data_IF_902011692880
#
_entry.id   IF_902011692880
#
_cell.length_a   1.000
_cell.length_b   1.000
_cell.length_c   1.000
_cell.angle_alpha   90.00
_cell.angle_beta   90.00
_cell.angle_gamma   90.00
#
_symmetry.space_group_name_H-M   'P 1'
#
loop_
_entity.id
_entity.type
_entity.pdbx_description
1 polymer ?
#
# COMPACT_ATOMS: atom_id res chain seq x y z
N UNK A 1 -1.20 37.65 3.94
CA UNK A 1 -0.73 36.77 3.28
C UNK A 1 0.64 36.66 2.74
N UNK A 2 1.16 35.95 3.52
CA UNK A 2 3.08 35.62 3.62
C UNK A 2 2.97 33.96 2.27
N UNK A 3 3.26 34.40 1.32
CA UNK A 3 3.46 33.40 0.30
C UNK A 3 4.86 32.38 1.06
N UNK A 4 4.77 31.32 1.29
CA UNK A 4 5.52 30.49 2.01
C UNK A 4 6.32 30.05 0.87
N UNK A 5 7.00 30.26 0.41
CA UNK A 5 7.97 30.03 -0.72
C UNK A 5 8.02 27.99 -0.71
N UNK A 6 6.89 27.93 -1.75
CA UNK A 6 6.83 26.64 -2.46
C UNK A 6 8.45 26.11 -3.23
N UNK A 7 10.01 26.80 -2.47
CA UNK A 7 11.25 26.96 -3.36
C UNK A 7 12.03 26.01 -3.24
N UNK A 8 11.73 24.83 -2.57
CA UNK A 8 12.41 23.69 -2.77
C UNK A 8 11.57 22.58 -3.02
N UNK A 9 10.39 22.97 -3.88
CA UNK A 9 9.62 21.10 -4.08
C UNK A 9 10.27 20.63 -5.53
N UNK A 10 10.60 20.01 -4.91
CA UNK A 10 10.94 18.55 -5.71
C UNK A 10 10.00 18.44 -6.83
N UNK A 11 10.43 18.39 -7.78
CA UNK A 11 9.84 18.64 -9.61
C UNK A 11 8.94 17.32 -9.55
N UNK A 12 7.86 17.30 -9.54
CA UNK A 12 7.16 15.96 -9.91
C UNK A 12 7.19 14.88 -10.91
N UNK A 13 8.26 15.92 -11.70
CA UNK A 13 9.59 14.86 -12.39
C UNK A 13 10.33 13.83 -11.94
N UNK A 14 10.73 13.98 -10.95
CA UNK A 14 11.40 13.42 -9.92
C UNK A 14 11.36 11.74 -9.78
N UNK A 15 9.83 11.34 -9.66
CA UNK A 15 9.43 10.12 -9.64
C UNK A 15 9.11 10.07 -8.17
N UNK A 16 7.35 8.97 -8.22
CA UNK A 16 6.54 8.89 -7.17
C UNK A 16 7.81 8.20 -6.22
N UNK A 17 8.95 7.32 -5.86
CA UNK A 17 9.83 7.36 -5.35
C UNK A 17 10.62 7.90 -4.43
N UNK A 18 10.49 9.54 -5.30
CA UNK A 18 11.39 10.24 -4.42
C UNK A 18 10.30 11.47 -3.86
N UNK A 19 9.03 11.66 -4.69
CA UNK A 19 7.83 12.60 -4.34
C UNK A 19 7.51 11.76 -2.81
N UNK A 20 7.05 10.20 -2.25
CA UNK A 20 7.09 10.28 -1.42
C UNK A 20 7.66 10.34 0.11
N UNK A 21 8.95 11.09 -0.10
CA UNK A 21 10.01 11.33 0.89
C UNK A 21 9.80 12.31 1.20
N UNK A 22 9.36 13.30 0.36
CA UNK A 22 8.84 14.76 0.55
C UNK A 22 7.84 15.06 0.97
N UNK A 23 6.61 14.95 0.40
CA UNK A 23 4.91 15.01 0.28
C UNK A 23 4.67 14.54 1.68
N UNK A 24 5.20 14.36 2.73
CA UNK A 24 4.98 14.00 4.02
C UNK A 24 3.79 14.80 5.04
N UNK A 25 3.82 16.33 4.69
CA UNK A 25 3.31 17.59 5.08
C UNK A 25 1.51 17.11 5.32
N UNK A 26 1.05 17.37 6.54
CA UNK A 26 -0.89 17.02 6.01
C UNK A 26 -1.18 19.26 5.76
N UNK A 27 -0.57 19.68 6.24
CA UNK A 27 -1.09 21.11 6.16
C UNK A 27 -1.07 21.82 4.39
N UNK A 28 0.07 20.57 3.69
CA UNK A 28 0.43 20.70 2.22
C UNK A 28 -0.21 19.76 1.22
N UNK A 29 -1.42 18.73 2.15
CA UNK A 29 -2.35 18.15 1.40
C UNK A 29 -3.19 18.35 -0.18
N UNK A 30 -3.75 19.86 0.05
CA UNK A 30 -4.35 19.98 -1.09
C UNK A 30 -3.29 20.83 -2.55
N UNK A 31 -2.08 21.32 -1.75
CA UNK A 31 -1.06 21.77 -3.27
C UNK A 31 -0.23 20.47 -3.48
N UNK A 32 0.10 19.65 -2.82
CA UNK A 32 0.44 18.31 -3.51
C UNK A 32 -0.49 17.57 -4.31
N UNK A 33 -1.71 17.13 -3.75
CA UNK A 33 -2.09 16.50 -4.53
C UNK A 33 -2.74 17.48 -6.35
N UNK A 34 -3.02 18.92 -5.89
CA UNK A 34 -3.19 19.38 -7.42
C UNK A 34 -1.64 19.16 -7.83
N UNK A 35 -0.77 19.68 -7.43
CA UNK A 35 0.63 19.92 -8.09
C UNK A 35 1.16 18.36 -8.91
N UNK A 36 -0.15 17.06 -8.70
CA UNK A 36 0.00 16.09 -9.34
C UNK A 36 -1.19 15.90 -10.63
N UNK A 37 -1.22 16.92 -11.61
CA UNK A 37 -1.89 16.73 -13.04
C UNK A 37 -1.86 15.47 -13.55
N UNK A 38 -2.60 15.22 -14.40
CA UNK A 38 -2.40 14.27 -15.21
C UNK A 38 -1.01 13.90 -16.00
N UNK A 39 -0.80 14.81 -16.65
CA UNK A 39 0.55 14.53 -17.17
C UNK A 39 1.52 15.04 -16.08
N UNK A 40 1.66 15.52 -15.33
CA UNK A 40 2.98 14.98 -13.99
C UNK A 40 2.63 13.95 -13.74
N UNK A 41 1.45 13.30 -13.23
CA UNK A 41 1.40 12.26 -12.61
C UNK A 41 1.88 10.76 -13.45
N UNK A 42 1.74 10.77 -14.94
CA UNK A 42 2.16 10.25 -15.55
C UNK A 42 3.85 10.08 -15.94
N UNK A 43 4.54 10.90 -16.34
CA UNK A 43 5.95 11.67 -15.62
C UNK A 43 6.26 11.05 -14.76
N UNK A 44 5.75 11.32 -13.35
CA UNK A 44 5.94 10.72 -11.95
C UNK A 44 6.12 9.01 -11.91
N UNK A 45 5.42 8.63 -12.60
CA UNK A 45 5.32 6.93 -12.69
C UNK A 45 6.35 6.57 -13.60
N UNK A 46 6.25 7.20 -15.05
CA UNK A 46 7.28 6.94 -15.87
C UNK A 46 8.87 6.88 -15.39
N UNK A 47 8.98 7.97 -14.67
CA UNK A 47 10.28 8.58 -14.02
C UNK A 47 10.19 7.34 -12.62
N UNK A 48 9.80 6.85 -12.51
CA UNK A 48 10.14 5.43 -11.24
C UNK A 48 10.13 4.68 -11.89
N UNK A 49 9.54 3.89 -13.32
CA UNK A 49 9.55 3.21 -13.95
C UNK A 49 11.25 2.65 -14.17
N UNK A 50 11.15 3.88 -14.93
CA UNK A 50 12.52 4.15 -15.51
C UNK A 50 14.02 3.92 -14.45
N UNK A 51 14.03 4.35 -13.16
CA UNK A 51 14.60 3.92 -12.05
C UNK A 51 14.60 3.17 -11.08
N UNK A 52 12.97 1.97 -11.53
CA UNK A 52 13.26 0.77 -10.75
C UNK A 52 13.97 0.07 -10.73
N UNK A 53 14.67 -0.65 -9.56
CA UNK A 53 15.43 -2.09 -9.43
C UNK A 53 14.82 -3.05 -10.24
N UNK A 54 15.84 -3.17 -11.16
CA UNK A 54 15.99 -4.68 -12.23
C UNK A 54 16.19 -6.37 -11.08
N UNK A 55 15.15 -6.83 -10.97
CA UNK A 55 15.15 -8.44 -10.92
C UNK A 55 15.73 -9.08 -11.84
N UNK A 56 16.84 -10.13 -11.29
CA UNK A 56 18.01 -10.64 -11.77
C UNK A 56 19.09 -9.74 -11.64
N UNK A 57 19.56 -8.35 -11.26
CA UNK A 57 20.77 -8.15 -11.01
C UNK A 57 21.29 -8.59 -9.10
N UNK A 58 22.79 -8.54 -9.02
CA UNK A 58 22.99 -9.41 -8.41
C UNK A 58 22.81 -9.16 -6.83
N UNK A 59 22.20 -9.96 -6.14
CA UNK A 59 21.78 -10.02 -4.23
C UNK A 59 20.17 -9.08 -4.34
N UNK A 60 19.53 -9.49 -5.78
CA UNK A 60 17.91 -9.52 -5.38
C UNK A 60 17.56 -11.02 -4.77
N UNK A 61 16.15 -10.81 -3.53
CA UNK A 61 15.86 -11.65 -2.48
C UNK A 61 14.61 -11.90 -3.15
N UNK A 62 14.30 -13.45 -4.05
CA UNK A 62 12.97 -13.89 -4.23
C UNK A 62 11.89 -13.84 -2.93
N UNK A 63 10.95 -14.15 -3.80
CA UNK A 63 9.61 -13.97 -3.02
C UNK A 63 9.61 -14.76 -1.93
N UNK A 64 9.40 -14.25 -0.45
CA UNK A 64 9.79 -15.28 0.59
C UNK A 64 8.20 -16.13 0.35
N UNK A 65 8.33 -17.37 0.25
CA UNK A 65 6.91 -18.39 0.51
C UNK A 65 7.19 -18.73 1.84
N UNK A 66 5.72 -18.33 2.37
CA UNK A 66 5.19 -18.57 4.08
C UNK A 66 5.49 -20.08 4.15
N UNK A 67 5.97 -20.85 3.51
CA UNK A 67 6.61 -22.21 3.30
C UNK A 67 7.64 -22.44 4.93
N UNK A 68 8.02 -21.48 5.29
CA UNK A 68 8.81 -20.96 6.91
C UNK A 68 8.31 -20.10 7.35
N UNK A 69 6.78 -21.29 8.41
CA UNK A 69 5.79 -20.26 9.27
C UNK A 69 6.04 -19.34 9.70
N UNK A 70 5.93 -18.50 9.63
CA UNK A 70 6.04 -16.76 10.02
C UNK A 70 6.39 -17.01 11.33
N UNK A 71 7.64 -17.19 11.83
CA UNK A 71 8.42 -18.06 12.98
C UNK A 71 7.60 -17.66 14.13
N UNK A 72 7.49 -17.37 15.58
CA UNK A 72 7.44 -17.23 16.77
C UNK A 72 8.24 -15.56 16.88
N UNK A 73 9.59 -15.46 16.29
CA UNK A 73 10.59 -14.30 15.72
C UNK A 73 9.83 -13.05 15.07
N UNK A 74 8.61 -13.33 14.23
CA UNK A 74 7.46 -12.43 13.63
C UNK A 74 6.93 -11.68 14.45
N UNK A 75 6.20 -12.44 15.27
CA UNK A 75 5.19 -11.88 16.34
C UNK A 75 6.08 -11.69 17.35
N UNK A 76 7.60 -11.32 18.00
CA UNK A 76 8.37 -10.96 19.25
C UNK A 76 9.18 -9.89 18.10
N UNK A 77 8.27 -9.29 16.90
CA UNK A 77 9.29 -8.11 16.56
C UNK A 77 8.57 -7.22 17.38
N UNK A 78 9.64 -5.96 17.58
CA UNK A 78 9.31 -4.98 18.39
C UNK A 78 8.11 -4.15 17.93
N UNK A 79 8.52 -4.30 17.02
CA UNK A 79 6.95 -2.63 15.85
C UNK A 79 5.42 -3.70 15.89
N UNK A 80 4.74 -2.57 16.30
CA UNK A 80 3.05 -3.16 16.03
C UNK A 80 3.07 -3.16 14.77
N UNK A 81 3.21 -2.28 13.79
CA UNK A 81 2.65 -2.96 12.20
C UNK A 81 3.51 -4.11 12.22
N UNK A 82 4.67 -4.68 12.36
CA UNK A 82 5.71 -5.91 11.63
C UNK A 82 4.58 -7.08 12.30
N UNK A 83 3.79 -6.96 13.91
CA UNK A 83 3.11 -7.76 13.89
C UNK A 83 2.02 -8.10 13.41
N UNK A 84 0.90 -7.08 12.96
CA UNK A 84 -0.03 -6.69 12.26
C UNK A 84 0.02 -6.74 10.98
N UNK A 85 0.93 -7.29 10.47
CA UNK A 85 1.35 -7.48 8.73
C UNK A 85 1.37 -9.20 8.97
N UNK A 86 2.01 -9.81 9.45
CA UNK A 86 2.33 -11.00 10.01
C UNK A 86 1.18 -11.64 10.38
N UNK A 87 0.01 -10.99 11.34
CA UNK A 87 -1.16 -11.45 11.57
C UNK A 87 -1.79 -11.62 9.81
N UNK A 88 -2.26 -10.25 9.48
CA UNK A 88 -2.96 -10.35 8.03
C UNK A 88 -2.22 -11.06 7.34
N UNK A 89 -0.85 -11.12 7.15
CA UNK A 89 -0.16 -12.52 6.31
C UNK A 89 -0.95 -14.28 6.48
N UNK A 90 -0.86 -14.22 7.89
CA UNK A 90 -1.24 -15.46 8.50
C UNK A 90 -2.85 -15.72 8.51
N UNK A 91 -3.59 -14.93 8.52
CA UNK A 91 -4.85 -14.98 8.19
C UNK A 91 -5.23 -15.11 6.54
N UNK A 92 -4.98 -13.77 5.99
CA UNK A 92 -5.64 -14.15 4.96
C UNK A 92 -4.59 -14.96 3.75
N UNK A 93 -3.63 -15.03 3.92
CA UNK A 93 -3.05 -16.10 2.84
C UNK A 93 -2.93 -17.40 3.56
N UNK A 94 -3.45 -17.88 4.47
CA UNK A 94 -4.39 -19.10 4.41
C UNK A 94 -5.02 -19.72 3.88
N UNK A 95 -4.98 -21.36 3.29
CA UNK A 95 -6.09 -21.77 2.54
C UNK A 95 -7.51 -21.28 3.24
N UNK A 96 -7.74 -21.65 4.48
CA UNK A 96 -8.88 -21.85 4.83
C UNK A 96 -9.65 -20.85 5.04
N UNK A 97 -8.91 -19.41 5.45
CA UNK A 97 -9.26 -18.04 5.65
C UNK A 97 -10.70 -18.12 4.44
N UNK A 98 -11.10 -16.71 5.13
CA UNK A 98 -12.15 -15.88 4.21
C UNK A 98 -11.20 -15.44 3.43
N UNK A 99 -11.83 -14.86 2.09
CA UNK A 99 -11.24 -13.79 1.44
C UNK A 99 -11.45 -12.37 2.13
N UNK A 100 -10.82 -10.89 1.29
CA UNK A 100 -11.20 -9.56 1.88
C UNK A 100 -12.12 -8.96 0.43
N UNK A 101 -13.52 -9.36 0.68
CA UNK A 101 -14.69 -9.19 -0.09
C UNK A 101 -14.21 -7.57 -0.64
N UNK A 102 -13.61 -7.74 -2.00
CA UNK A 102 -13.58 -6.48 -3.15
C UNK A 102 -12.31 -5.64 -2.78
N UNK A 103 -11.40 -6.48 -1.95
CA UNK A 103 -9.97 -5.83 -1.86
C UNK A 103 -8.84 -7.39 -2.28
N UNK A 104 -8.88 -8.42 -2.08
CA UNK A 104 -7.95 -9.40 -2.72
C UNK A 104 -8.82 -11.05 -2.01
N UNK A 105 -8.55 -11.55 -3.02
CA UNK A 105 -8.68 -13.46 -2.75
C UNK A 105 -7.68 -13.64 -1.90
N UNK A 106 -6.52 -13.71 -1.83
CA UNK A 106 -5.67 -13.92 -1.14
C UNK A 106 -4.67 -13.07 -0.94
N UNK A 107 -3.74 -12.95 0.66
CA UNK A 107 -2.21 -12.70 -0.24
C UNK A 107 -1.34 -13.91 -0.02
N UNK A 108 -0.64 -13.71 -1.03
CA UNK A 108 0.70 -14.56 -1.40
C UNK A 108 2.15 -14.22 -0.78
N UNK A 109 2.35 -13.21 -0.46
CA UNK A 109 3.82 -12.42 0.23
C UNK A 109 4.02 -11.38 1.22
N UNK A 110 4.68 -11.22 1.88
CA UNK A 110 4.64 -10.18 2.92
C UNK A 110 6.17 -9.71 2.79
N UNK A 111 6.12 -8.20 2.70
CA UNK A 111 7.62 -7.84 3.39
C UNK A 111 8.39 -8.34 2.04
N UNK A 112 8.06 -8.21 0.25
CA UNK A 112 8.34 -7.70 -0.41
C UNK A 112 9.72 -7.28 -0.49
N UNK A 113 10.96 -7.72 -0.82
CA UNK A 113 11.74 -6.54 -0.75
C UNK A 113 11.71 -5.60 -2.61
N UNK A 114 12.20 -4.75 -2.83
CA UNK A 114 12.22 -3.70 -3.87
C UNK A 114 13.53 -3.61 -4.80
N UNK A 115 14.69 -3.95 -3.95
CA UNK A 115 15.92 -3.63 -3.96
C UNK A 115 16.60 -4.75 -3.52
N UNK A 116 18.08 -4.96 -4.71
CA UNK A 116 19.12 -6.17 -4.71
C UNK A 116 19.65 -5.12 -3.13
N UNK A 117 20.18 -6.15 -2.51
CA UNK A 117 20.96 -6.34 -0.91
C UNK A 117 21.98 -4.47 -0.81
N UNK A 118 22.38 -4.31 -1.92
CA UNK A 118 23.16 -3.18 -2.32
C UNK A 118 22.69 -1.82 -2.32
N UNK A 119 21.36 -1.54 -2.56
CA UNK A 119 20.41 -0.18 -2.61
C UNK A 119 19.68 -0.06 -2.05
N UNK A 120 19.22 -0.09 -0.56
CA UNK A 120 18.17 -0.07 0.40
C UNK A 120 17.30 1.25 0.28
N UNK A 121 18.47 1.98 0.32
CA UNK A 121 17.79 3.73 0.44
C UNK A 121 17.00 4.24 -0.01
N UNK A 122 15.89 3.54 -1.02
CA UNK A 122 15.23 4.58 -1.44
C UNK A 122 13.70 3.79 -1.77
N UNK A 123 13.92 2.31 -2.27
CA UNK A 123 12.85 1.49 -2.82
C UNK A 123 11.93 0.74 -1.47
N UNK A 124 12.28 0.99 -0.27
CA UNK A 124 11.88 -0.14 0.84
C UNK A 124 11.36 -1.11 0.62
N UNK A 125 10.18 -1.72 1.20
CA UNK A 125 9.57 -3.42 0.95
C UNK A 125 8.24 -3.01 0.92
N UNK A 126 7.30 -3.84 0.21
CA UNK A 126 5.95 -3.93 0.10
C UNK A 126 5.58 -4.38 1.67
N UNK A 127 4.73 -4.24 2.19
CA UNK A 127 3.87 -4.41 3.50
C UNK A 127 3.18 -6.04 3.37
N UNK A 128 2.57 -5.95 2.42
CA UNK A 128 1.90 -7.24 1.70
C UNK A 128 1.39 -6.96 0.32
N UNK A 129 1.40 -8.54 -0.22
CA UNK A 129 1.12 -8.39 -1.62
C UNK A 129 0.12 -9.65 -1.69
N UNK A 130 -0.96 -9.11 -2.07
CA UNK A 130 -2.30 -9.92 -2.98
C UNK A 130 -2.74 -10.32 -4.37
N UNK A 131 -3.75 -11.10 -4.14
CA UNK A 131 -4.32 -11.29 -5.87
C UNK A 131 -5.55 -10.99 -5.82
N UNK A 132 -6.56 -10.34 -6.37
CA UNK A 132 -7.88 -10.30 -6.84
C UNK A 132 -8.27 -11.41 -7.40
N UNK A 133 -9.93 -11.56 -7.06
CA UNK A 133 -10.26 -12.78 -7.65
C UNK A 133 -10.25 -12.98 -8.83
N UNK A 134 -9.81 -12.27 -9.81
CA UNK A 134 -9.65 -12.00 -11.12
C UNK A 134 -8.12 -12.11 -11.64
N UNK A 135 -7.09 -12.53 -10.24
CA UNK A 135 -5.67 -12.87 -10.68
C UNK A 135 -4.70 -11.56 -10.81
N UNK A 136 -5.46 -10.47 -10.53
CA UNK A 136 -4.79 -8.99 -10.87
C UNK A 136 -3.93 -8.94 -9.18
N UNK A 137 -2.41 -8.79 -9.25
CA UNK A 137 -1.52 -8.64 -8.53
C UNK A 137 -2.14 -6.85 -7.32
N UNK A 138 -2.54 -6.91 -6.47
CA UNK A 138 -2.92 -5.90 -5.29
C UNK A 138 -2.00 -5.51 -4.10
N UNK A 139 -1.12 -4.52 -4.44
CA UNK A 139 -0.12 -3.68 -3.50
C UNK A 139 -1.21 -3.14 -2.19
N UNK A 140 -0.96 -3.79 -1.18
CA UNK A 140 -0.97 -3.18 0.41
C UNK A 140 -0.09 -2.76 0.57
N UNK A 141 -0.22 -1.10 1.43
CA UNK A 141 0.40 -0.56 2.22
C UNK A 141 -0.17 -0.29 3.40
N UNK A 142 0.60 -0.59 4.48
CA UNK A 142 -0.03 -0.89 5.78
C UNK A 142 0.36 0.58 6.94
N UNK A 143 -0.78 1.02 7.66
CA UNK A 143 -0.35 1.88 8.66
C UNK A 143 -0.90 1.41 10.21
N UNK A 144 -0.61 1.76 10.71
CA UNK A 144 -0.73 1.90 12.32
C UNK A 144 -1.38 2.71 12.81
N UNK A 145 -2.65 2.49 14.04
CA UNK A 145 -3.18 4.03 14.35
C UNK A 145 -2.98 4.83 15.09
N UNK A 146 -1.59 4.69 15.24
CA UNK A 146 -0.51 5.93 15.57
C UNK A 146 0.13 6.70 14.31
N UNK A 147 0.18 6.08 13.56
CA UNK A 147 0.98 6.52 12.62
C UNK A 147 0.82 8.01 12.24
N UNK A 148 1.87 9.06 11.82
CA UNK A 148 1.48 10.65 11.82
C UNK A 148 1.88 10.61 10.14
N UNK A 149 2.20 9.43 9.44
CA UNK A 149 1.92 9.78 7.86
C UNK A 149 0.51 9.70 7.27
N UNK A 150 0.62 10.86 6.28
CA UNK A 150 -0.70 11.16 5.56
C UNK A 150 -1.15 9.69 4.50
N UNK A 151 -2.15 10.13 4.32
CA UNK A 151 -2.95 9.04 3.08
C UNK A 151 -2.46 9.37 1.74
N UNK A 152 -1.72 10.78 1.59
CA UNK A 152 -0.93 10.68 0.07
C UNK A 152 0.42 10.22 0.24
N UNK A 153 1.00 10.06 1.41
CA UNK A 153 2.58 9.45 1.46
C UNK A 153 1.83 7.71 1.23
N UNK A 154 1.07 7.13 1.96
CA UNK A 154 0.53 5.55 2.16
C UNK A 154 0.60 5.31 0.49
N UNK A 155 -0.29 6.33 -0.18
CA UNK A 155 -0.63 6.26 -1.81
C UNK A 155 1.00 6.09 -2.26
N UNK A 156 1.43 7.44 -2.12
CA UNK A 156 2.69 7.45 -3.36
C UNK A 156 3.72 6.12 -2.80
N UNK A 157 3.61 5.80 -1.59
CA UNK A 157 4.33 4.45 -1.74
C UNK A 157 4.20 3.43 -2.50
N UNK A 158 2.59 2.68 -2.02
CA UNK A 158 1.98 1.90 -2.69
C UNK A 158 2.10 2.03 -4.16
N UNK A 159 1.77 3.24 -4.93
CA UNK A 159 1.69 3.66 -6.16
C UNK A 159 3.51 3.50 -6.59
N UNK A 160 4.17 3.55 -5.57
CA UNK A 160 5.55 2.96 -5.54
C UNK A 160 6.06 1.62 -6.41
N UNK A 161 5.61 1.15 -5.27
CA UNK A 161 5.57 -0.19 -4.84
C UNK A 161 4.90 -1.29 -6.07
N UNK A 162 3.65 -0.52 -7.05
CA UNK A 162 3.19 -1.51 -7.86
C UNK A 162 3.93 -1.08 -9.57
N UNK A 163 4.35 0.17 -9.11
CA UNK A 163 5.43 0.64 -10.61
C UNK A 163 6.32 -0.13 -10.44
N UNK A 164 7.25 -0.48 -9.38
CA UNK A 164 8.75 -1.26 -9.80
C UNK A 164 7.99 -2.89 -9.58
N UNK A 165 6.75 -3.24 -9.34
CA UNK A 165 6.45 -4.27 -9.77
C UNK A 165 6.09 -4.78 -11.11
N UNK A 166 5.26 -3.54 -11.77
CA UNK A 166 4.88 -3.84 -13.42
C UNK A 166 6.60 -3.88 -13.78
N UNK A 167 7.34 -2.67 -13.91
CA UNK A 167 8.94 -3.16 -14.23
C UNK A 167 9.68 -4.00 -14.58
N UNK A 168 8.67 -5.36 -13.26
CA UNK A 168 9.47 -6.69 -12.94
C UNK A 168 8.78 -7.57 -13.00
N UNK A 169 7.24 -7.18 -13.77
CA UNK A 169 6.33 -8.36 -13.39
C UNK A 169 6.86 -9.74 -14.31
N UNK A 170 7.41 -9.71 -15.67
CA UNK A 170 7.67 -10.87 -16.36
C UNK A 170 8.30 -12.02 -15.25
N UNK A 171 9.58 -11.48 -14.74
CA UNK A 171 10.07 -12.68 -13.80
C UNK A 171 8.94 -12.95 -12.87
N UNK A 172 8.75 -11.59 -11.65
CA UNK A 172 7.86 -11.83 -10.62
C UNK A 172 6.53 -12.74 -10.78
N UNK A 173 5.94 -12.91 -11.82
CA UNK A 173 5.08 -13.41 -12.67
C UNK A 173 5.11 -15.20 -12.27
N UNK A 174 6.74 -15.47 -13.02
CA UNK A 174 7.18 -16.71 -12.33
C UNK A 174 7.03 -17.39 -10.95
N UNK A 175 7.95 -16.33 -10.55
CA UNK A 175 7.88 -16.59 -9.01
C UNK A 175 6.65 -16.91 -8.21
N UNK A 176 5.57 -15.70 -8.42
CA UNK A 176 4.38 -16.18 -7.90
C UNK A 176 3.26 -17.37 -8.29
N UNK A 177 3.93 -17.57 -9.44
CA UNK A 177 2.98 -18.79 -9.76
C UNK A 177 3.61 -20.46 -9.31
N UNK A 178 4.86 -20.21 -8.56
CA UNK A 178 5.22 -21.35 -7.76
C UNK A 178 5.15 -21.53 -6.63
N UNK A 179 4.17 -20.37 -6.12
CA UNK A 179 4.30 -20.34 -4.85
C UNK A 179 3.11 -20.97 -4.55
N UNK A 180 3.38 -22.21 -3.19
CA UNK A 180 2.45 -23.34 -2.39
C UNK A 180 1.35 -22.33 -2.25
N UNK A 181 0.94 -21.40 -1.63
CA UNK A 181 -0.55 -20.45 -1.59
C UNK A 181 -1.33 -20.44 -2.98
N UNK A 182 -0.13 -20.01 -4.36
CA UNK A 182 -1.01 -19.94 -5.40
C UNK A 182 -1.07 -21.43 -5.95
N UNK A 183 -0.45 -22.30 -5.97
CA UNK A 183 -0.64 -23.87 -6.95
C UNK A 183 -1.42 -24.84 -5.88
N UNK A 184 -1.15 -24.39 -4.44
CA UNK A 184 -2.24 -25.05 -4.10
C UNK A 184 -3.98 -24.99 -3.91
N UNK A 185 -4.15 -23.64 -4.23
CA UNK A 185 -5.19 -22.85 -4.07
C UNK A 185 -5.94 -23.00 -5.38
N UNK A 186 -4.99 -22.71 -6.67
CA UNK A 186 -4.92 -22.71 -7.81
C UNK A 186 -5.48 -21.35 -8.64
N UNK A 187 -4.77 -20.49 -7.90
CA UNK A 187 -4.99 -19.33 -7.88
C UNK A 187 -4.64 -18.61 -9.32
N UNK A 188 -5.90 -17.73 -9.99
CA UNK A 188 -5.28 -17.31 -10.64
C UNK A 188 -4.30 -16.30 -10.72
N UNK A 189 -3.01 -15.77 -11.72
CA UNK A 189 -2.19 -14.59 -11.79
C UNK A 189 -2.64 -14.48 -13.38
N UNK A 190 -2.53 -13.13 -13.67
CA UNK A 190 -2.54 -12.56 -14.76
C UNK A 190 -1.01 -12.39 -15.40
N UNK A 191 -0.39 -13.01 -16.57
CA UNK A 191 0.84 -12.78 -16.82
C UNK A 191 0.69 -11.27 -17.73
N UNK A 192 -0.40 -10.79 -17.96
CA UNK A 192 -0.53 -8.95 -18.32
C UNK A 192 -1.49 -8.72 -17.56
N UNK A 193 -1.69 -7.80 -16.11
CA UNK A 193 -2.11 -7.63 -15.29
C UNK A 193 -2.23 -5.80 -16.07
N UNK A 194 -3.70 -5.79 -15.99
CA UNK A 194 -4.36 -4.49 -16.90
C UNK A 194 -4.51 -3.56 -15.45
N UNK A 195 -4.40 -3.77 -14.48
CA UNK A 195 -4.77 -3.69 -12.96
C UNK A 195 -3.89 -3.78 -12.08
N UNK A 196 -3.49 -2.73 -11.23
CA UNK A 196 -3.08 -2.88 -10.16
C UNK A 196 -3.41 -1.87 -8.76
N UNK A 197 -4.37 -2.79 -8.09
CA UNK A 197 -5.15 -1.93 -7.10
C UNK A 197 -4.32 -1.73 -6.08
N UNK A 198 -4.16 -0.54 -5.56
CA UNK A 198 -3.53 -0.17 -4.53
C UNK A 198 -4.42 -0.16 -3.06
N UNK A 199 -4.22 -0.36 -2.15
CA UNK A 199 -4.86 -0.94 -1.27
C UNK A 199 -3.69 -0.07 0.16
N UNK A 200 -4.58 1.41 0.64
CA UNK A 200 -4.14 1.40 1.54
C UNK A 200 -5.26 1.20 3.47
N UNK A 201 -4.39 -0.07 4.07
CA UNK A 201 -4.93 -0.53 4.86
C UNK A 201 -4.37 -0.13 6.23
N UNK A 202 -5.55 0.53 7.23
CA UNK A 202 -5.43 1.14 8.29
C UNK A 202 -5.95 0.90 9.63
N UNK A 203 -5.97 0.57 11.09
CA UNK A 203 -6.85 0.72 12.16
C UNK A 203 -7.81 1.37 11.71
N UNK A 204 -9.05 2.01 12.79
CA UNK A 204 -9.87 2.87 12.76
C UNK A 204 -9.43 3.86 13.31
N UNK A 205 -7.98 3.96 14.20
CA UNK A 205 -7.63 5.46 14.82
C UNK A 205 -7.01 5.87 13.61
N UNK A 206 -6.19 5.32 12.92
CA UNK A 206 -5.66 6.11 11.35
C UNK A 206 -6.88 7.11 11.25
N UNK A 207 -7.78 6.29 10.49
CA UNK A 207 -9.10 7.30 9.41
C UNK A 207 -9.47 8.30 10.37
N UNK A 208 -9.27 8.03 11.75
CA UNK A 208 -10.29 9.01 12.57
C UNK A 208 -9.40 10.56 12.28
N UNK A 209 -7.95 10.42 12.53
CA UNK A 209 -7.34 11.49 12.07
C UNK A 209 -7.21 12.23 11.21
N UNK A 210 -7.92 11.60 9.75
CA UNK A 210 -8.77 12.44 8.72
C UNK A 210 -9.94 12.11 8.51
N UNK A 211 -10.64 11.84 9.18
CA UNK A 211 -12.05 12.08 9.20
C UNK A 211 -12.92 13.18 9.61
N UNK A 212 -13.46 13.83 8.92
CA UNK A 212 -14.51 14.97 9.46
C UNK A 212 -15.05 14.70 11.13
N UNK A 213 -15.48 13.68 11.07
CA UNK A 213 -16.36 13.41 12.70
C UNK A 213 -14.99 13.19 14.10
N UNK A 214 -13.67 13.85 13.98
CA UNK A 214 -12.58 14.44 14.81
C UNK A 214 -12.26 15.80 15.02
N UNK A 215 -11.74 16.13 15.84
CA UNK A 215 -11.34 17.35 16.05
C UNK A 215 -9.95 17.33 15.36
N UNK A 216 -9.07 16.44 15.00
CA UNK A 216 -8.09 16.38 14.30
C UNK A 216 -8.15 16.43 12.70
N UNK A 217 -9.30 15.62 12.35
CA UNK A 217 -9.65 15.12 10.71
C UNK A 217 -10.39 16.15 10.30
N UNK A 218 -10.89 17.39 10.86
CA UNK A 218 -11.20 18.75 11.03
C UNK A 218 -10.70 20.16 10.35
N UNK A 219 -9.09 19.42 10.85
CA UNK A 219 -7.81 20.50 10.06
C UNK A 219 -8.00 20.17 8.99
N UNK A 220 -8.13 18.90 8.39
CA UNK A 220 -8.30 18.68 6.66
C UNK A 220 -9.25 19.32 5.95
N UNK A 221 -8.84 20.68 5.01
CA UNK A 221 -9.86 21.86 4.31
C UNK A 221 -10.11 20.99 3.77
N UNK A 222 -12.46 20.83 3.30
CA UNK A 222 -12.89 20.30 2.28
C UNK A 222 -11.84 20.04 0.44
N UNK A 223 -10.91 21.19 0.67
CA UNK A 223 -10.57 21.73 -0.73
C UNK A 223 -9.30 20.16 -0.78
N UNK A 224 -8.75 19.98 0.15
CA UNK A 224 -7.84 19.42 0.40
C UNK A 224 -8.12 17.42 0.37
N UNK A 225 -9.46 17.44 0.70
CA UNK A 225 -9.67 16.17 0.50
C UNK A 225 -10.47 15.90 -0.68
N UNK A 226 -11.09 17.05 -1.55
CA UNK A 226 -11.52 16.76 -2.67
C UNK A 226 -10.30 16.61 -3.32
N UNK A 227 -9.20 17.63 -3.58
CA UNK A 227 -7.80 17.39 -4.33
C UNK A 227 -7.25 16.07 -3.96
N UNK A 228 -7.15 14.99 -3.05
CA UNK A 228 -7.01 14.10 -2.98
C UNK A 228 -8.07 12.95 -3.69
N UNK A 229 -9.12 13.26 -3.54
CA UNK A 229 -10.45 12.18 -4.22
C UNK A 229 -9.83 12.17 -5.57
N UNK A 230 -10.06 13.58 -6.16
CA UNK A 230 -9.35 13.66 -7.52
C UNK A 230 -8.17 12.56 -8.06
N UNK A 231 -7.16 12.87 -7.09
CA UNK A 231 -5.72 12.25 -7.12
C UNK A 231 -6.05 10.79 -7.24
N UNK A 232 -7.11 10.38 -6.27
CA UNK A 232 -7.00 8.67 -6.78
C UNK A 232 -8.02 8.31 -8.15
N UNK A 233 -8.89 9.10 -8.75
CA UNK A 233 -9.48 9.20 -9.66
C UNK A 233 -8.13 9.23 -11.02
N UNK A 234 -6.95 10.31 -10.82
CA UNK A 234 -6.54 9.92 -12.07
C UNK A 234 -5.42 8.79 -11.49
N UNK A 235 -5.22 8.49 -10.63
CA UNK A 235 -4.13 7.19 -10.44
C UNK A 235 -5.17 6.14 -11.20
N UNK A 236 -6.41 5.58 -10.46
CA UNK A 236 -7.39 4.63 -11.56
C UNK A 236 -7.13 4.75 -13.04
N UNK A 237 -7.20 5.95 -13.52
CA UNK A 237 -6.69 6.28 -14.97
C UNK A 237 -5.90 5.56 -15.65
N UNK A 238 -4.53 5.29 -14.75
CA UNK A 238 -3.23 4.93 -15.06
C UNK A 238 -3.47 3.10 -14.38
N UNK A 239 -4.24 2.54 -14.41
CA UNK A 239 -5.01 1.04 -13.55
C UNK A 239 -4.27 0.89 -12.42
N UNK A 240 -4.09 2.14 -11.63
CA UNK A 240 -3.71 1.88 -10.37
C UNK A 240 -5.16 2.04 -9.30
N UNK A 241 -5.78 1.63 -9.26
CA UNK A 241 -7.07 2.29 -8.83
C UNK A 241 -7.21 1.89 -7.31
N UNK A 242 -7.16 3.07 -6.71
CA UNK A 242 -6.78 3.07 -5.40
C UNK A 242 -8.35 3.03 -3.85
N UNK A 243 -7.83 1.84 -3.08
CA UNK A 243 -9.09 1.32 -1.92
C UNK A 243 -8.41 2.06 -0.81
N UNK A 244 -9.23 2.40 -0.19
CA UNK A 244 -9.13 2.23 1.40
C UNK A 244 -9.73 1.74 2.23
N UNK A 245 -9.03 0.83 3.09
CA UNK A 245 -9.68 -0.30 4.04
C UNK A 245 -8.87 -0.21 5.26
N UNK A 246 -10.16 -0.60 5.90
CA UNK A 246 -10.02 -0.64 7.71
C UNK A 246 -9.79 -2.39 7.31
N UNK A 247 -8.96 -2.14 9.01
CA UNK A 247 -8.80 -3.60 9.55
C UNK A 247 -9.03 -2.75 11.23
N UNK A 248 -10.22 -4.26 11.86
CA UNK A 248 -10.61 -4.26 13.26
C UNK A 248 -10.11 -5.35 14.21
N UNK A 249 -10.43 -5.64 14.61
CA UNK A 249 -10.14 -7.34 15.36
C UNK A 249 -11.59 -7.70 16.42
N UNK A 250 -12.12 -8.56 15.99
CA UNK A 250 -13.50 -9.13 16.18
C UNK A 250 -13.66 -9.45 17.56
N UNK A 251 -12.82 -8.94 18.59
CA UNK A 251 -12.85 -9.53 19.42
C UNK A 251 -12.48 -8.44 20.88
N UNK A 252 -13.34 -8.78 21.98
CA UNK A 252 -13.53 -7.74 23.52
C UNK A 252 -11.88 -7.70 23.86
N UNK A 253 -11.14 -6.88 23.36
CA UNK A 253 -9.73 -6.33 24.06
C UNK A 253 -8.94 -5.68 23.91
N UNK A 254 -8.17 -4.95 24.35
CA UNK A 254 -6.99 -3.66 23.32
C UNK A 254 -6.16 -4.79 22.87
N UNK A 255 -5.31 -4.65 21.42
CA UNK A 255 -4.44 -5.48 20.81
C UNK A 255 -3.45 -5.39 21.38
N UNK A 256 -3.16 -6.81 21.96
CA UNK A 256 -2.41 -7.62 23.29
C UNK A 256 -2.58 -8.90 23.00
N UNK A 257 -1.60 -9.73 22.19
CA UNK A 257 -2.02 -11.23 21.36
C UNK A 257 -2.84 -11.03 20.26
N UNK A 258 -1.91 -11.32 19.21
CA UNK A 258 -3.26 -10.99 17.45
C UNK A 258 -3.35 -12.06 17.41
N UNK A 259 -4.44 -12.95 17.98
CA UNK A 259 -4.33 -14.18 17.33
C UNK A 259 -5.46 -14.09 16.15
N UNK A 260 -4.51 -14.24 14.28
CA UNK A 260 -4.84 -13.72 13.39
C UNK A 260 -6.42 -14.36 13.11
N UNK A 261 -7.12 -15.22 14.18
CA UNK A 261 -8.58 -15.81 13.67
C UNK A 261 -9.25 -14.78 14.22
N UNK A 262 -8.80 -13.15 14.15
CA UNK A 262 -10.06 -12.32 14.62
C UNK A 262 -9.55 -10.90 13.96
N UNK A 263 -8.82 -11.42 12.65
CA UNK A 263 -8.93 -9.84 11.75
C UNK A 263 -9.77 -9.55 11.09
N UNK A 264 -10.34 -8.62 10.77
CA UNK A 264 -11.64 -8.36 9.92
C UNK A 264 -10.93 -6.93 8.64
N UNK A 265 -10.88 -7.06 7.79
CA UNK A 265 -10.62 -6.28 6.64
C UNK A 265 -12.05 -5.65 6.24
N UNK A 266 -12.34 -4.77 5.86
CA UNK A 266 -13.54 -3.93 5.02
C UNK A 266 -13.22 -2.62 4.22
N UNK A 267 -13.31 -3.04 3.10
CA UNK A 267 -13.55 -1.87 2.34
C UNK A 267 -14.19 -0.43 2.83
N UNK A 268 -13.68 0.49 2.83
CA UNK A 268 -14.30 2.07 3.01
C UNK A 268 -15.04 2.40 1.96
N UNK A 269 -16.65 2.54 1.72
CA UNK A 269 -17.16 3.39 0.91
C UNK A 269 -16.31 4.82 0.90
N UNK A 270 -16.14 5.56 2.27
CA UNK A 270 -15.94 6.79 1.64
C UNK A 270 -15.51 7.34 2.92
N UNK A 271 -14.59 7.06 4.15
CA UNK A 271 -14.26 7.24 5.09
C UNK A 271 -14.01 8.37 5.22
N UNK A 272 -13.70 9.58 4.17
CA UNK A 272 -13.43 10.98 3.73
C UNK A 272 -14.42 11.79 3.54
N UNK A 273 -15.59 11.30 3.48
CA UNK A 273 -16.13 12.07 2.88
C UNK A 273 -17.86 11.97 3.57
N UNK A 274 -18.04 11.25 4.66
CA UNK A 274 -19.15 11.69 5.31
C UNK A 274 -19.60 12.96 6.05
N UNK A 275 -20.05 13.95 4.51
CA UNK A 275 -21.14 14.89 5.03
C UNK A 275 -22.30 14.03 5.72
N UNK A 276 -22.48 14.38 7.36
CA UNK A 276 -24.30 14.16 7.93
C UNK A 276 -25.15 15.23 7.27
#
# INVERSE_FOLDING_TARGET
MTGHRLQEQHSPEEGLHVLKNHWTQKSYLEDYCRALTPDRLRAAIDATHREAPHRGELGYVNLRSGDNRCSLGAMAASSNERRLEAALFDWYGCPSSPEAPGLWKRLVAFQVPLYAARRRDRWGSIDLLGLTTSGEPTVIELKTGRSSETPLHALLQAATYATVLRANWAQLFSELATLPVVRGLNLLVHARPEQWPLILLAPCGYWDVWSTRTPKGRTVTPSGREAYRDLRARFAEQGLPVLQAEVTHSGPGRVVGLGAESLLVRLLASSWDDES
#
